data_IF_099477643094
#
_entry.id   IF_099477643094
#
_cell.length_a   1.000
_cell.length_b   1.000
_cell.length_c   1.000
_cell.angle_alpha   90.00
_cell.angle_beta   90.00
_cell.angle_gamma   90.00
#
_symmetry.space_group_name_H-M   'P 1'
#
loop_
_entity.id
_entity.type
_entity.pdbx_description
1 polymer ?
#
# COMPACT_ATOMS: atom_id res chain seq x y z
N UNK A 1 4.53 -18.33 5.58
CA UNK A 1 4.81 -17.78 4.00
C UNK A 1 5.28 -18.23 2.94
N UNK A 2 5.64 -18.93 2.49
CA UNK A 2 6.73 -19.84 1.16
C UNK A 2 5.75 -19.23 -0.22
N UNK A 3 6.78 -18.75 -0.55
CA UNK A 3 7.18 -18.01 -1.64
C UNK A 3 8.60 -18.12 -2.76
N UNK A 4 8.64 -18.08 -4.12
CA UNK A 4 9.80 -18.40 -4.76
C UNK A 4 10.44 -16.55 -4.82
N UNK A 5 11.87 -16.41 -4.32
CA UNK A 5 12.49 -14.71 -4.76
C UNK A 5 12.79 -14.50 -5.83
N UNK A 6 13.30 -13.60 -6.36
CA UNK A 6 14.43 -13.42 -7.78
C UNK A 6 15.37 -14.30 -7.28
N UNK A 7 16.05 -14.84 -5.89
CA UNK A 7 16.93 -15.40 -5.74
C UNK A 7 17.11 -16.84 -5.90
N UNK A 8 16.32 -17.28 -5.91
CA UNK A 8 15.69 -18.67 -5.95
C UNK A 8 15.50 -19.76 -7.10
N UNK A 9 15.83 -19.05 -8.42
CA UNK A 9 15.51 -19.50 -9.47
C UNK A 9 16.65 -19.15 -10.66
N UNK A 10 16.96 -19.34 -11.51
CA UNK A 10 18.29 -19.29 -12.45
C UNK A 10 16.85 -18.31 -13.74
N UNK A 11 17.27 -17.26 -14.31
CA UNK A 11 16.59 -16.16 -14.94
C UNK A 11 17.09 -16.18 -16.53
N UNK A 12 18.51 -16.69 -16.12
CA UNK A 12 19.39 -15.82 -17.82
C UNK A 12 18.54 -16.94 -18.77
N UNK A 13 18.74 -15.68 -19.87
CA UNK A 13 18.07 -16.79 -20.91
C UNK A 13 16.53 -16.61 -21.10
N UNK A 14 15.76 -16.47 -20.00
CA UNK A 14 14.55 -17.10 -19.69
C UNK A 14 13.46 -15.71 -19.72
N UNK A 15 12.25 -16.30 -20.26
CA UNK A 15 11.01 -14.96 -20.70
C UNK A 15 10.27 -15.48 -19.23
N UNK A 16 10.62 -13.51 -18.81
CA UNK A 16 9.95 -13.72 -17.55
C UNK A 16 8.59 -12.73 -17.58
N UNK A 17 7.85 -12.91 -17.33
CA UNK A 17 6.13 -12.21 -16.92
C UNK A 17 6.23 -11.06 -15.99
N UNK A 18 6.91 -9.92 -15.87
CA UNK A 18 6.68 -8.96 -14.47
C UNK A 18 5.42 -8.30 -14.57
N UNK A 19 4.36 -8.34 -13.11
CA UNK A 19 3.21 -7.32 -12.91
C UNK A 19 3.99 -6.37 -12.45
N UNK A 20 4.05 -5.42 -12.38
CA UNK A 20 4.28 -3.91 -11.85
C UNK A 20 3.08 -3.01 -11.74
N UNK A 21 3.08 -2.65 -10.87
CA UNK A 21 2.20 -1.36 -10.31
C UNK A 21 3.32 0.17 -10.40
N UNK A 22 3.32 0.53 -11.64
CA UNK A 22 3.13 1.95 -11.92
C UNK A 22 2.25 3.11 -12.28
N UNK A 23 0.77 2.62 -11.92
CA UNK A 23 -0.64 3.36 -11.93
C UNK A 23 0.16 4.84 -11.00
N UNK A 24 0.14 5.89 -11.73
CA UNK A 24 0.08 7.08 -11.31
C UNK A 24 -0.30 8.56 -11.36
N UNK A 25 -0.07 9.55 -11.07
CA UNK A 25 -0.82 10.81 -11.19
C UNK A 25 -1.44 11.28 -12.46
N UNK A 26 -2.25 10.99 -13.22
CA UNK A 26 -2.05 11.95 -15.14
C UNK A 26 -2.90 12.92 -14.91
N UNK A 27 -2.50 14.17 -15.25
CA UNK A 27 -3.12 15.49 -15.65
C UNK A 27 -3.79 15.61 -17.16
N UNK A 28 -5.14 15.16 -17.05
CA UNK A 28 -5.39 15.20 -18.15
C UNK A 28 -5.68 16.89 -19.05
N UNK A 29 -5.06 17.71 -18.68
CA UNK A 29 -5.29 19.06 -19.15
C UNK A 29 -4.10 19.39 -19.52
N UNK A 30 -3.07 19.04 -19.00
CA UNK A 30 -1.39 18.72 -19.74
C UNK A 30 -1.43 17.82 -20.42
N UNK A 31 -1.33 16.48 -20.33
CA UNK A 31 -1.53 15.27 -21.18
C UNK A 31 -0.14 14.76 -20.01
N UNK A 32 0.13 15.01 -19.04
CA UNK A 32 1.25 14.45 -18.59
C UNK A 32 1.17 13.47 -17.49
N UNK A 33 2.05 13.05 -16.95
CA UNK A 33 2.28 11.77 -15.86
C UNK A 33 3.30 12.38 -15.10
N UNK A 34 2.56 11.94 -13.31
CA UNK A 34 3.70 12.52 -12.53
C UNK A 34 5.05 11.41 -12.74
N UNK A 35 5.88 11.54 -11.95
CA UNK A 35 6.95 10.88 -11.65
C UNK A 35 6.94 10.18 -10.30
N UNK A 36 7.00 9.01 -10.03
CA UNK A 36 6.38 8.93 -8.60
C UNK A 36 7.22 7.79 -8.04
N UNK A 37 7.17 7.77 -6.79
CA UNK A 37 7.81 6.97 -6.20
C UNK A 37 7.92 5.21 -6.46
N UNK A 38 6.75 5.13 -6.96
CA UNK A 38 5.77 3.42 -7.86
C UNK A 38 6.98 3.49 -8.62
N UNK A 39 7.06 4.14 -10.03
CA UNK A 39 7.92 4.19 -11.15
C UNK A 39 9.38 3.66 -11.10
N UNK A 40 9.50 4.18 -9.85
CA UNK A 40 11.14 4.16 -9.01
C UNK A 40 11.77 2.94 -8.71
N UNK A 41 10.65 2.40 -7.65
CA UNK A 41 10.62 1.39 -7.10
C UNK A 41 10.71 0.30 -8.11
N UNK A 42 9.57 0.11 -8.70
CA UNK A 42 9.50 -0.97 -9.66
C UNK A 42 10.56 -0.91 -11.08
N UNK A 43 10.99 0.14 -11.70
CA UNK A 43 12.01 0.34 -12.77
C UNK A 43 13.50 -0.41 -11.93
N UNK A 44 13.77 -0.58 -10.30
CA UNK A 44 14.82 -1.44 -9.71
C UNK A 44 14.49 -2.63 -10.02
N UNK A 45 13.32 -3.63 -9.79
CA UNK A 45 12.81 -5.05 -10.24
C UNK A 45 13.34 -5.34 -11.17
N UNK A 46 12.81 -4.40 -12.80
CA UNK A 46 12.86 -4.46 -14.31
C UNK A 46 14.35 -4.38 -14.60
N UNK A 47 15.25 -3.58 -13.86
CA UNK A 47 16.69 -3.09 -13.87
C UNK A 47 17.53 -4.76 -13.37
N UNK A 48 16.94 -5.01 -12.18
CA UNK A 48 17.76 -6.54 -11.94
C UNK A 48 17.54 -7.78 -12.63
N UNK A 49 16.26 -7.74 -13.21
CA UNK A 49 15.96 -8.73 -14.28
C UNK A 49 16.31 -8.38 -15.38
N UNK A 50 16.80 -7.42 -15.89
CA UNK A 50 17.90 -7.02 -17.23
C UNK A 50 19.23 -7.65 -16.71
N UNK A 51 20.33 -6.91 -15.68
CA UNK A 51 21.08 -7.71 -15.30
C UNK A 51 21.17 -9.45 -14.65
N UNK A 52 20.10 -9.77 -14.77
CA UNK A 52 20.43 -11.76 -14.11
C UNK A 52 19.97 -12.19 -15.49
N UNK A 53 20.26 -10.96 -17.34
CA UNK A 53 20.02 -11.30 -18.24
C UNK A 53 18.87 -12.70 -18.61
N UNK A 54 17.52 -11.92 -17.98
CA UNK A 54 16.38 -12.29 -18.58
C UNK A 54 15.74 -11.53 -19.57
N UNK A 55 14.95 -12.36 -20.41
CA UNK A 55 13.65 -11.42 -21.76
C UNK A 55 12.51 -11.31 -20.55
N UNK A 56 12.44 -9.49 -20.40
CA UNK A 56 12.01 -9.40 -19.45
C UNK A 56 10.12 -8.47 -20.36
N UNK A 57 9.16 -9.09 -19.84
CA UNK A 57 7.85 -8.74 -20.51
C UNK A 57 7.17 -8.11 -19.45
N UNK A 58 6.79 -6.83 -18.95
CA UNK A 58 6.61 -5.93 -17.94
C UNK A 58 4.84 -5.53 -18.66
N UNK A 59 4.10 -6.04 -17.68
CA UNK A 59 2.43 -6.02 -17.45
C UNK A 59 2.20 -5.04 -16.51
N UNK A 60 1.59 -4.21 -16.98
CA UNK A 60 0.99 -3.06 -16.15
C UNK A 60 -0.38 -2.04 -16.24
N UNK A 61 -0.95 -1.25 -15.83
CA UNK A 61 -2.23 -0.76 -15.58
C UNK A 61 -2.09 0.66 -15.56
N UNK A 62 -3.09 1.23 -16.28
CA UNK A 62 -3.00 3.13 -15.72
C UNK A 62 -4.32 3.09 -15.57
N UNK A 63 -5.19 3.76 -14.62
CA UNK A 63 -6.39 4.01 -14.51
C UNK A 63 -7.48 3.14 -14.70
N UNK A 64 -8.59 3.88 -14.90
CA UNK A 64 -9.94 2.88 -14.82
C UNK A 64 -10.81 3.24 -16.34
N UNK A 65 -11.55 1.79 -16.94
CA UNK A 65 -12.32 2.16 -17.68
C UNK A 65 -13.34 3.04 -16.99
N UNK A 66 -13.43 4.46 -18.43
CA UNK A 66 -14.15 5.28 -17.86
C UNK A 66 -13.80 6.57 -17.46
N UNK A 67 -12.46 6.48 -16.72
CA UNK A 67 -12.00 7.67 -16.13
C UNK A 67 -11.18 8.30 -17.01
N UNK A 68 -10.87 9.71 -16.84
CA UNK A 68 -9.81 10.59 -17.97
C UNK A 68 -7.94 9.85 -17.82
N UNK A 69 -7.83 9.21 -17.28
CA UNK A 69 -6.76 8.52 -16.51
C UNK A 69 -6.45 7.26 -17.07
N UNK A 70 -7.31 6.33 -17.85
CA UNK A 70 -7.34 5.64 -18.50
C UNK A 70 -6.82 5.59 -20.04
N UNK A 71 -5.88 5.18 -19.96
CA UNK A 71 -4.55 5.91 -20.96
C UNK A 71 -3.46 4.62 -21.46
N UNK A 72 -2.92 4.33 -22.80
CA UNK A 72 -2.17 3.67 -22.76
C UNK A 72 -0.72 3.50 -21.94
N UNK A 73 0.21 2.91 -22.20
CA UNK A 73 1.27 2.99 -21.44
C UNK A 73 2.61 3.61 -22.05
N UNK A 74 2.26 4.27 -23.28
CA UNK A 74 3.74 4.66 -23.99
C UNK A 74 4.52 5.38 -23.01
N UNK A 75 3.74 6.29 -22.51
CA UNK A 75 4.44 7.65 -21.51
C UNK A 75 5.15 7.05 -20.07
N UNK A 76 4.69 5.71 -19.72
CA UNK A 76 5.03 5.34 -18.85
C UNK A 76 6.51 4.61 -19.29
N UNK A 77 6.91 3.71 -20.34
CA UNK A 77 7.98 3.60 -20.62
C UNK A 77 9.04 4.49 -20.62
N UNK A 78 8.80 5.86 -21.17
CA UNK A 78 9.59 7.06 -21.26
C UNK A 78 9.83 7.14 -19.76
N UNK A 79 9.22 7.52 -18.92
CA UNK A 79 9.27 7.20 -17.67
C UNK A 79 10.64 6.14 -16.52
N UNK A 80 9.94 5.15 -16.82
CA UNK A 80 10.57 3.88 -16.97
C UNK A 80 12.26 4.08 -17.17
N UNK A 81 12.18 4.48 -18.67
CA UNK A 81 13.64 4.60 -19.06
C UNK A 81 14.55 5.64 -18.63
N UNK A 82 14.17 6.42 -17.76
CA UNK A 82 14.86 7.65 -17.01
C UNK A 82 15.73 6.46 -15.80
N UNK A 83 15.13 5.76 -15.29
CA UNK A 83 15.77 4.59 -14.68
C UNK A 83 16.11 3.53 -14.80
N UNK A 84 16.38 3.53 -16.00
CA UNK A 84 17.06 1.89 -16.70
C UNK A 84 18.31 2.38 -17.44
N UNK A 85 19.23 1.57 -17.20
CA UNK A 85 20.44 1.69 -17.93
C UNK A 85 20.61 0.78 -19.24
N UNK A 86 19.52 -0.12 -19.71
CA UNK A 86 18.94 -0.86 -21.06
C UNK A 86 17.42 -0.04 -21.19
N UNK A 87 17.18 0.61 -22.28
CA UNK A 87 15.94 0.72 -21.91
C UNK A 87 14.64 -0.01 -22.41
N UNK A 88 14.06 0.27 -22.29
CA UNK A 88 12.55 -0.96 -22.55
C UNK A 88 11.71 -0.38 -23.69
N UNK A 89 11.21 -1.00 -24.55
CA UNK A 89 10.80 -0.89 -25.57
C UNK A 89 8.95 -0.87 -25.27
N UNK A 90 8.33 -0.28 -25.55
CA UNK A 90 6.71 0.12 -25.69
C UNK A 90 6.27 -0.85 -26.92
N UNK A 91 5.49 -1.75 -26.64
CA UNK A 91 4.90 -2.52 -27.93
C UNK A 91 2.73 -2.20 -27.16
N UNK A 92 2.27 -0.92 -28.45
CA UNK A 92 1.25 -0.93 -28.80
C UNK A 92 -0.11 -2.31 -28.63
N UNK A 93 0.52 -3.18 -27.85
CA UNK A 93 -0.33 -4.48 -27.67
C UNK A 93 0.13 -5.59 -26.66
N UNK A 94 -1.59 -6.18 -26.44
CA UNK A 94 -1.42 -7.25 -24.92
C UNK A 94 -0.86 -8.28 -25.16
N UNK A 95 -2.00 -9.09 -26.08
CA UNK A 95 -2.13 -10.35 -26.29
C UNK A 95 -1.82 -10.80 -27.89
N UNK A 96 -2.30 -9.75 -28.83
CA UNK A 96 -1.99 -10.18 -30.08
C UNK A 96 -0.45 -10.59 -30.95
N UNK A 97 -0.48 -10.44 -32.10
CA UNK A 97 0.64 -11.36 -33.13
C UNK A 97 1.41 -9.69 -32.85
N UNK A 98 1.36 -8.84 -32.29
CA UNK A 98 3.07 -7.82 -32.23
C UNK A 98 3.86 -7.91 -31.15
N UNK A 99 2.23 -8.50 -30.49
CA UNK A 99 3.17 -8.50 -28.35
C UNK A 99 3.91 -10.01 -28.51
N UNK A 100 3.04 -11.35 -28.98
CA UNK A 100 3.96 -12.55 -29.07
C UNK A 100 5.17 -12.31 -30.16
N UNK A 101 4.92 -11.41 -31.25
CA UNK A 101 6.18 -11.21 -31.78
C UNK A 101 7.56 -10.69 -30.95
N UNK A 102 7.23 -9.93 -30.82
CA UNK A 102 8.15 -9.17 -29.45
C UNK A 102 8.70 -9.50 -28.65
N UNK A 103 7.90 -10.99 -27.87
CA UNK A 103 8.14 -11.58 -26.67
C UNK A 103 9.69 -12.66 -27.61
N UNK A 104 9.07 -13.23 -28.59
CA UNK A 104 9.92 -14.35 -28.66
C UNK A 104 11.49 -13.90 -29.68
N UNK A 105 10.84 -12.40 -29.72
CA UNK A 105 12.73 -11.79 -30.47
C UNK A 105 13.40 -11.31 -29.47
N UNK A 106 12.73 -11.28 -28.11
CA UNK A 106 13.77 -10.68 -27.33
C UNK A 106 14.88 -11.24 -26.93
N UNK A 107 15.96 -10.78 -26.75
CA UNK A 107 17.52 -11.26 -26.59
C UNK A 107 17.43 -10.97 -25.04
N UNK A 108 18.53 -11.58 -24.91
CA UNK A 108 18.88 -11.55 -22.66
C UNK A 108 19.11 -10.16 -22.46
N UNK A 109 18.55 -9.83 -21.37
CA UNK A 109 19.08 -8.84 -21.30
C UNK A 109 18.02 -7.69 -21.29
N UNK A 110 17.43 -7.79 -22.77
CA UNK A 110 16.24 -7.01 -23.06
C UNK A 110 15.00 -6.84 -22.48
N UNK A 111 14.15 -5.63 -22.66
CA UNK A 111 12.72 -5.38 -21.74
C UNK A 111 11.54 -4.67 -23.29
N UNK A 112 10.57 -5.33 -22.83
CA UNK A 112 9.40 -4.39 -23.16
C UNK A 112 8.34 -3.94 -22.31
N UNK A 113 7.44 -3.02 -22.19
CA UNK A 113 6.52 -2.67 -21.65
C UNK A 113 5.31 -3.14 -22.53
N UNK A 114 4.27 -4.18 -22.22
CA UNK A 114 3.43 -4.31 -23.02
C UNK A 114 1.93 -3.08 -22.34
N UNK A 115 0.93 -2.71 -23.81
CA UNK A 115 0.20 -1.57 -23.49
C UNK A 115 -0.52 -1.98 -21.88
N UNK A 116 -1.48 -1.23 -21.61
CA UNK A 116 -2.33 -1.35 -20.55
C UNK A 116 -3.49 -2.27 -20.59
N UNK A 117 -2.77 -3.28 -19.46
CA UNK A 117 -3.82 -4.84 -19.39
C UNK A 117 -5.19 -4.49 -19.11
N UNK A 118 -5.51 -3.44 -18.23
CA UNK A 118 -7.15 -2.91 -18.33
C UNK A 118 -7.92 -2.74 -19.80
N UNK A 119 -7.09 -2.60 -20.93
CA UNK A 119 -7.79 -2.79 -22.13
C UNK A 119 -8.56 -4.37 -22.69
N UNK A 120 -8.23 -5.22 -21.63
CA UNK A 120 -8.62 -6.67 -21.41
C UNK A 120 -10.16 -6.43 -20.92
N UNK A 121 -11.02 -6.81 -21.43
CA UNK A 121 -12.37 -6.99 -20.48
C UNK A 121 -12.68 -7.93 -19.92
N UNK A 122 -11.99 -9.00 -19.21
CA UNK A 122 -12.02 -9.89 -18.55
C UNK A 122 -10.79 -9.74 -17.34
N UNK A 123 -9.75 -9.07 -17.81
CA UNK A 123 -8.61 -8.64 -16.29
C UNK A 123 -9.35 -8.27 -15.27
N UNK A 124 -10.31 -7.22 -15.03
CA UNK A 124 -11.16 -7.02 -13.76
C UNK A 124 -11.86 -7.88 -13.32
N UNK A 125 -12.37 -8.84 -14.27
CA UNK A 125 -13.30 -9.47 -13.38
C UNK A 125 -12.41 -10.49 -12.16
N UNK A 126 -13.71 -10.36 -11.13
CA UNK A 126 -13.07 -10.94 -10.13
C UNK A 126 -13.37 -12.60 -10.12
N UNK A 127 -12.31 -13.23 -9.79
CA UNK A 127 -12.83 -14.96 -10.24
C UNK A 127 -11.27 -15.21 -9.61
N UNK A 128 -11.39 -16.73 -8.84
CA UNK A 128 -10.72 -17.50 -8.24
C UNK A 128 -9.49 -17.90 -9.03
N UNK A 129 -8.36 -17.78 -8.48
CA UNK A 129 -6.69 -18.11 -9.28
C UNK A 129 -7.12 -19.34 -10.08
N UNK A 130 -7.41 -20.23 -10.28
CA UNK A 130 -8.01 -21.38 -10.69
C UNK A 130 -8.37 -20.96 -12.05
N UNK A 131 -9.90 -20.16 -11.97
CA UNK A 131 -10.64 -19.68 -13.05
C UNK A 131 -9.86 -18.42 -13.81
N UNK A 132 -9.00 -17.74 -13.26
CA UNK A 132 -8.01 -16.94 -14.00
C UNK A 132 -6.71 -17.36 -14.90
N UNK A 133 -6.45 -18.64 -14.49
CA UNK A 133 -5.79 -19.52 -15.44
C UNK A 133 -6.21 -19.76 -17.08
N UNK A 134 -7.49 -19.67 -17.42
CA UNK A 134 -8.40 -19.27 -18.26
C UNK A 134 -8.91 -17.99 -18.60
N UNK A 135 -7.99 -17.23 -18.56
CA UNK A 135 -7.92 -15.51 -18.88
C UNK A 135 -7.63 -15.46 -20.19
N UNK A 136 -7.81 -14.26 -20.71
CA UNK A 136 -6.95 -13.82 -21.83
C UNK A 136 -5.93 -13.74 -21.73
N UNK A 137 -5.35 -13.10 -21.25
CA UNK A 137 -4.12 -12.66 -20.87
C UNK A 137 -2.74 -13.69 -20.59
N UNK A 138 -3.19 -14.43 -19.80
CA UNK A 138 -2.48 -15.84 -19.66
C UNK A 138 -2.66 -17.23 -20.35
N UNK A 139 -3.79 -17.42 -21.29
CA UNK A 139 -3.72 -18.43 -22.13
C UNK A 139 -2.57 -17.62 -23.44
N UNK A 140 -3.19 -16.57 -23.68
CA UNK A 140 -2.37 -16.16 -24.55
C UNK A 140 -0.32 -15.79 -24.63
N UNK A 141 0.08 -15.44 -22.84
CA UNK A 141 1.44 -15.44 -22.63
C UNK A 141 1.98 -16.14 -21.91
N UNK A 142 1.39 -16.89 -21.26
CA UNK A 142 2.01 -17.96 -20.27
C UNK A 142 2.27 -19.19 -21.38
N UNK A 143 2.13 -19.84 -22.59
CA UNK A 143 2.79 -20.60 -23.53
C UNK A 143 4.11 -19.93 -24.08
N UNK A 144 4.35 -18.75 -23.97
CA UNK A 144 5.39 -18.03 -24.45
C UNK A 144 6.92 -17.74 -23.34
N UNK A 145 6.32 -17.80 -21.95
CA UNK A 145 7.03 -17.42 -20.68
C UNK A 145 7.88 -18.83 -19.68
N UNK A 146 8.10 -18.21 -19.37
CA UNK A 146 8.79 -19.49 -17.76
C UNK A 146 8.97 -19.30 -16.78
N UNK A 147 8.77 -17.81 -16.53
CA UNK A 147 7.92 -17.34 -15.17
C UNK A 147 7.21 -16.27 -15.22
N UNK A 148 6.83 -16.06 -14.13
CA UNK A 148 5.81 -15.12 -13.93
C UNK A 148 6.74 -14.41 -12.32
N UNK A 149 6.82 -12.82 -12.45
CA UNK A 149 7.11 -12.53 -10.84
C UNK A 149 5.95 -11.50 -10.64
N UNK A 150 5.63 -11.79 -9.51
CA UNK A 150 4.40 -10.39 -8.96
C UNK A 150 5.15 -9.03 -8.17
N UNK A 151 5.01 -8.05 -8.83
CA UNK A 151 6.30 -6.95 -7.87
C UNK A 151 5.53 -6.40 -7.42
N UNK A 152 3.96 -6.01 -7.78
CA UNK A 152 3.39 -4.83 -6.99
C UNK A 152 2.26 -5.61 -5.67
N UNK A 153 2.78 -4.92 -4.56
CA UNK A 153 2.01 -5.39 -3.60
C UNK A 153 0.72 -4.63 -3.21
N UNK A 154 1.12 -2.98 -3.65
CA UNK A 154 -0.21 -2.85 -4.20
C UNK A 154 -1.56 -2.64 -4.57
N UNK A 155 -1.16 -3.75 -5.43
CA UNK A 155 -2.72 -4.65 -6.12
C UNK A 155 -2.92 -5.66 -6.13
N UNK A 156 -1.98 -6.32 -4.56
CA UNK A 156 -2.38 -8.04 -4.26
C UNK A 156 -3.54 -7.91 -3.68
N UNK A 157 -4.25 -7.06 -3.28
CA UNK A 157 -5.60 -7.02 -2.53
C UNK A 157 -6.63 -7.20 -4.24
N UNK A 158 -6.03 -7.45 -4.97
CA UNK A 158 -7.03 -7.82 -6.27
C UNK A 158 -7.11 -8.73 -7.04
N UNK A 159 -7.93 -9.84 -7.23
CA UNK A 159 -8.19 -11.03 -8.15
C UNK A 159 -8.42 -10.54 -9.49
N UNK A 160 -7.62 -10.12 -9.94
CA UNK A 160 -7.31 -9.71 -11.37
C UNK A 160 -6.42 -9.88 -12.01
N UNK A 161 -6.93 -10.70 -13.53
CA UNK A 161 -6.29 -12.56 -13.97
C UNK A 161 -4.39 -11.60 -14.48
N UNK A 162 -4.08 -10.48 -14.74
CA UNK A 162 -2.54 -10.21 -14.57
C UNK A 162 -1.62 -10.17 -13.43
N UNK A 163 -2.77 -10.15 -12.15
CA UNK A 163 -2.35 -10.49 -10.45
C UNK A 163 -1.92 -11.86 -10.40
N UNK A 164 -3.02 -12.87 -10.23
CA UNK A 164 -2.94 -14.04 -9.87
C UNK A 164 -3.09 -15.38 -10.73
N UNK A 165 -3.56 -15.03 -11.66
CA UNK A 165 -4.03 -16.15 -12.95
C UNK A 165 -2.92 -17.00 -13.67
N UNK A 166 -1.57 -16.67 -13.82
CA UNK A 166 -0.02 -17.23 -13.86
C UNK A 166 0.26 -18.19 -12.80
N UNK A 167 0.16 -17.56 -11.57
CA UNK A 167 0.21 -18.46 -10.30
C UNK A 167 0.11 -19.80 -10.43
N UNK A 168 -0.83 -20.55 -11.34
CA UNK A 168 -1.07 -21.94 -11.36
C UNK A 168 -0.41 -22.41 -12.71
N UNK A 169 -0.05 -21.94 -13.49
CA UNK A 169 0.06 -22.33 -14.94
C UNK A 169 2.29 -22.19 -15.22
N UNK A 170 2.46 -21.24 -14.18
CA UNK A 170 3.96 -20.42 -14.05
C UNK A 170 4.34 -20.43 -12.37
N UNK A 171 5.78 -21.52 -12.26
CA UNK A 171 6.40 -20.50 -11.25
C UNK A 171 5.81 -19.39 -10.88
N UNK A 172 5.31 -19.07 -10.03
CA UNK A 172 5.02 -17.38 -9.85
C UNK A 172 6.37 -17.00 -8.50
N UNK A 173 7.05 -15.45 -9.10
CA UNK A 173 7.89 -15.01 -7.81
C UNK A 173 7.92 -14.09 -7.10
N UNK A 174 7.81 -13.46 -6.29
CA UNK A 174 7.56 -12.48 -5.84
C UNK A 174 9.14 -11.55 -6.09
N UNK A 175 8.30 -10.30 -6.72
CA UNK A 175 9.38 -9.12 -6.90
C UNK A 175 9.98 -8.34 -6.08
N UNK A 176 10.90 -8.10 -6.00
CA UNK A 176 11.89 -7.33 -4.84
C UNK A 176 10.81 -6.22 -4.54
N UNK A 177 9.98 -5.30 -5.26
CA UNK A 177 9.05 -4.38 -4.42
C UNK A 177 7.81 -5.01 -3.66
N UNK A 178 7.31 -5.91 -3.80
CA UNK A 178 6.56 -7.52 -3.52
C UNK A 178 7.14 -7.96 -1.78
N UNK A 179 8.71 -8.35 -1.96
CA UNK A 179 9.41 -8.91 -1.35
C UNK A 179 10.03 -8.19 0.03
N UNK A 180 9.96 -7.06 -0.05
CA UNK A 180 10.38 -6.19 0.96
C UNK A 180 9.36 -5.34 1.47
N UNK A 181 8.26 -5.51 0.87
CA UNK A 181 6.77 -5.27 1.66
C UNK A 181 6.41 -6.23 2.83
N UNK A 182 6.44 -7.42 2.09
CA UNK A 182 6.19 -8.78 3.09
C UNK A 182 7.13 -8.92 3.70
N UNK A 183 8.53 -8.71 3.87
CA UNK A 183 9.40 -8.60 4.74
C UNK A 183 9.33 -7.55 5.77
N UNK A 184 8.86 -6.24 5.72
CA UNK A 184 9.15 -4.96 6.29
C UNK A 184 7.87 -5.38 7.29
N UNK A 185 6.07 -5.65 6.48
CA UNK A 185 5.23 -6.12 7.08
C UNK A 185 5.37 -7.24 8.19
N UNK A 186 6.32 -8.66 7.76
CA UNK A 186 6.29 -9.53 8.40
C UNK A 186 7.61 -9.13 9.73
N UNK A 187 8.49 -8.47 9.58
CA UNK A 187 9.15 -7.78 10.66
C UNK A 187 8.47 -7.24 11.86
N UNK A 188 7.73 -5.92 11.37
CA UNK A 188 6.69 -5.55 11.74
C UNK A 188 5.47 -6.03 12.84
N UNK A 189 5.13 -7.19 12.45
CA UNK A 189 4.30 -8.19 12.83
C UNK A 189 4.76 -8.98 13.67
N UNK A 190 5.83 -9.98 13.49
CA UNK A 190 6.89 -11.13 13.94
C UNK A 190 8.32 -10.81 14.38
N UNK A 191 8.67 -9.90 15.30
CA UNK A 191 9.30 -9.77 15.82
C UNK A 191 9.99 -11.76 17.28
N UNK A 192 10.58 -12.35 16.16
CA UNK A 192 10.41 -13.49 16.61
C UNK A 192 12.13 -13.66 15.96
N UNK A 193 13.19 -13.65 17.43
CA UNK A 193 14.71 -13.77 17.17
C UNK A 193 15.28 -14.93 16.03
N UNK A 194 16.04 -14.92 16.09
CA UNK A 194 16.75 -16.08 15.14
C UNK A 194 15.97 -17.46 14.74
N UNK A 195 14.95 -17.66 15.19
CA UNK A 195 13.79 -18.64 14.29
C UNK A 195 13.14 -18.70 13.58
N UNK A 196 13.15 -17.29 12.78
CA UNK A 196 13.11 -16.73 11.96
C UNK A 196 12.79 -18.14 10.48
N UNK A 197 13.39 -18.69 10.57
CA UNK A 197 13.48 -19.77 9.65
C UNK A 197 12.18 -21.31 9.53
N UNK A 198 11.59 -20.96 10.94
CA UNK A 198 10.48 -22.11 10.93
C UNK A 198 9.50 -21.57 11.13
N UNK A 199 8.91 -20.49 10.25
CA UNK A 199 7.54 -19.54 10.83
C UNK A 199 6.91 -19.36 8.96
N UNK A 200 8.16 -19.78 8.02
CA UNK A 200 7.69 -19.87 6.57
C UNK A 200 6.41 -20.84 5.88
N UNK A 201 5.69 -21.48 7.26
CA UNK A 201 4.44 -22.47 6.58
C UNK A 201 3.37 -22.84 7.28
N UNK A 202 3.21 -21.00 7.84
CA UNK A 202 2.07 -20.65 8.81
C UNK A 202 0.90 -19.85 8.07
N UNK A 203 -0.23 -19.86 7.85
CA UNK A 203 -1.04 -19.13 6.89
C UNK A 203 -1.29 -18.10 8.14
N UNK A 204 -1.94 -17.03 7.95
CA UNK A 204 -2.47 -15.74 9.13
C UNK A 204 -2.95 -16.02 9.49
N UNK A 205 -4.15 -16.81 9.45
CA UNK A 205 -5.27 -17.64 10.54
C UNK A 205 -4.75 -18.35 11.42
N UNK A 206 -3.96 -19.29 10.62
CA UNK A 206 -3.77 -20.55 11.33
C UNK A 206 -2.65 -19.90 12.71
N UNK A 207 -2.35 -18.73 12.80
CA UNK A 207 -1.55 -17.67 14.00
C UNK A 207 -2.13 -17.89 15.25
N UNK A 208 -2.69 -19.03 16.31
CA UNK A 208 -3.39 -18.44 17.32
C UNK A 208 -2.59 -18.08 18.57
N UNK A 209 -1.39 -18.18 18.65
CA UNK A 209 -0.12 -18.08 19.26
C UNK A 209 0.67 -16.66 19.05
N UNK A 210 1.08 -16.05 18.05
CA UNK A 210 2.05 -14.82 17.93
C UNK A 210 1.44 -13.76 18.44
N UNK A 211 1.77 -12.85 19.16
CA UNK A 211 2.05 -11.29 19.89
C UNK A 211 1.71 -10.60 19.04
N UNK A 212 1.12 -9.81 18.97
CA UNK A 212 1.43 -8.47 17.45
C UNK A 212 1.69 -7.46 18.87
N UNK A 213 2.86 -6.98 19.19
CA UNK A 213 3.44 -6.21 19.71
C UNK A 213 3.32 -4.58 19.01
N UNK A 214 2.77 -3.89 18.66
CA UNK A 214 3.00 -2.74 18.17
C UNK A 214 2.40 -1.94 19.72
N UNK A 215 3.62 -1.13 19.71
CA UNK A 215 2.79 0.17 21.16
C UNK A 215 1.93 1.00 20.28
N UNK A 216 2.52 1.27 18.84
CA UNK A 216 1.58 2.54 18.56
C UNK A 216 0.88 2.88 17.31
N UNK A 217 -0.19 2.80 17.18
CA UNK A 217 -0.87 3.15 15.85
C UNK A 217 -1.19 4.68 15.72
N UNK A 218 -0.80 5.03 14.43
CA UNK A 218 -1.63 6.48 14.06
C UNK A 218 -2.69 6.27 12.77
N UNK A 219 -3.91 6.46 13.45
CA UNK A 219 -4.55 6.36 12.36
C UNK A 219 -5.71 7.24 12.04
N UNK A 220 -5.27 8.17 10.59
CA UNK A 220 -5.95 9.44 10.52
C UNK A 220 -6.07 9.64 9.04
N UNK A 221 -6.08 10.59 8.77
CA UNK A 221 -6.62 11.19 7.00
C UNK A 221 -7.97 10.87 7.07
N UNK A 222 -8.01 11.28 5.59
CA UNK A 222 -9.90 11.30 5.12
C UNK A 222 -10.51 9.89 5.09
N UNK A 223 -9.33 8.65 5.15
CA UNK A 223 -10.01 7.08 4.63
C UNK A 223 -10.49 6.36 5.66
N UNK A 224 -11.87 7.02 6.39
CA UNK A 224 -12.34 6.81 7.81
C UNK A 224 -12.78 4.91 7.84
N UNK A 225 -13.43 5.11 7.08
CA UNK A 225 -13.72 3.11 6.95
C UNK A 225 -12.65 2.82 6.76
N UNK A 226 -11.52 2.39 6.14
CA UNK A 226 -10.51 1.91 6.01
C UNK A 226 -9.99 1.95 7.92
N UNK A 227 -9.42 2.89 8.26
CA UNK A 227 -9.21 3.41 9.56
C UNK A 227 -9.76 2.35 10.56
N UNK A 228 -11.27 2.16 10.26
CA UNK A 228 -12.09 1.70 11.39
C UNK A 228 -11.96 0.08 11.19
N UNK A 229 -12.26 -0.51 9.95
CA UNK A 229 -11.32 -1.86 9.54
C UNK A 229 -10.15 -2.27 10.01
N UNK A 230 -9.00 -1.30 10.49
CA UNK A 230 -8.21 -1.74 10.51
C UNK A 230 -8.18 -1.82 12.48
N UNK A 231 -8.62 -0.74 13.04
CA UNK A 231 -8.97 -0.69 14.83
C UNK A 231 -9.81 -1.98 15.05
N UNK A 232 -11.01 -2.47 14.19
CA UNK A 232 -11.92 -3.41 14.62
C UNK A 232 -11.38 -4.51 14.58
N UNK A 233 -10.41 -4.56 14.03
CA UNK A 233 -9.28 -6.06 13.41
C UNK A 233 -8.57 -6.40 14.85
N UNK A 234 -7.14 -5.04 14.92
CA UNK A 234 -6.17 -5.05 15.45
C UNK A 234 -6.94 -5.19 17.14
N UNK A 235 -7.89 -4.35 17.78
CA UNK A 235 -8.79 -4.20 18.76
C UNK A 235 -9.54 -5.79 19.18
N UNK A 236 -9.97 -6.22 18.06
CA UNK A 236 -10.87 -7.77 18.28
C UNK A 236 -9.49 -9.11 18.78
N UNK A 237 -8.44 -8.78 18.47
CA UNK A 237 -7.24 -9.60 18.49
C UNK A 237 -6.94 -9.77 19.78
N UNK A 238 -7.28 -11.13 20.62
CA UNK A 238 -6.91 -11.71 21.96
C UNK A 238 -5.28 -11.78 22.01
N UNK A 239 -4.27 -11.71 21.27
CA UNK A 239 -2.91 -11.54 21.59
C UNK A 239 -2.51 -10.31 21.43
N UNK A 240 -3.27 -8.82 21.32
CA UNK A 240 -2.57 -7.91 21.09
C UNK A 240 -2.08 -7.42 22.38
N UNK A 241 -0.63 -7.39 22.37
CA UNK A 241 -0.24 -6.13 22.90
C UNK A 241 0.09 -4.76 23.03
N UNK A 242 -0.89 -4.34 22.15
CA UNK A 242 -1.12 -2.82 21.68
C UNK A 242 -1.15 -1.72 22.82
N UNK A 243 -0.74 -0.72 22.65
CA UNK A 243 -0.77 0.20 23.40
C UNK A 243 -1.45 1.66 23.81
N UNK A 244 -1.56 2.01 22.19
CA UNK A 244 -2.67 3.32 22.37
C UNK A 244 -2.23 3.17 20.48
N UNK A 245 -3.90 3.76 20.21
CA UNK A 245 -4.17 4.15 18.93
C UNK A 245 -4.53 5.71 19.35
N UNK A 246 -3.75 6.55 18.45
CA UNK A 246 -3.86 7.62 18.18
C UNK A 246 -4.44 8.71 17.00
N UNK A 247 -5.93 8.94 17.01
CA UNK A 247 -6.28 9.53 16.12
C UNK A 247 -6.09 10.90 15.87
N UNK A 248 -6.03 11.08 14.35
CA UNK A 248 -6.02 12.28 13.52
C UNK A 248 -7.21 12.41 12.37
N UNK A 249 -7.26 13.58 11.72
CA UNK A 249 -8.17 14.14 10.52
C UNK A 249 -9.43 13.99 10.52
N UNK A 250 -10.01 13.23 9.47
CA UNK A 250 -11.76 13.50 9.58
C UNK A 250 -12.12 12.10 10.32
N UNK A 251 -10.84 11.02 10.95
CA UNK A 251 -11.01 9.72 11.80
C UNK A 251 -11.32 10.53 13.41
N UNK A 252 -10.00 11.60 13.16
CA UNK A 252 -10.77 12.00 15.11
C UNK A 252 -11.89 12.99 14.94
N UNK A 253 -12.26 13.19 13.31
CA UNK A 253 -13.39 14.00 13.92
C UNK A 253 -14.97 13.40 14.29
N UNK A 254 -14.86 12.00 13.62
CA UNK A 254 -16.13 11.55 13.53
C UNK A 254 -15.86 10.84 15.25
N UNK A 255 -14.77 10.13 15.35
CA UNK A 255 -14.33 10.00 16.94
C UNK A 255 -14.71 11.14 18.19
N UNK A 256 -14.37 12.06 18.08
CA UNK A 256 -15.41 12.93 18.73
C UNK A 256 -16.57 13.24 18.63
N UNK A 257 -17.36 13.32 17.73
CA UNK A 257 -18.50 13.91 17.64
C UNK A 257 -18.74 12.42 17.96
N UNK A 258 -18.37 10.88 17.68
CA UNK A 258 -19.18 9.96 18.34
C UNK A 258 -19.31 9.57 19.96
N UNK A 259 -18.19 10.55 20.67
CA UNK A 259 -17.77 10.90 21.61
C UNK A 259 -18.50 11.50 22.33
N UNK A 260 -19.60 12.44 21.83
CA UNK A 260 -20.43 13.34 22.39
C UNK A 260 -19.69 14.80 22.40
N UNK A 261 -18.57 15.12 21.48
CA UNK A 261 -17.95 16.29 21.29
C UNK A 261 -18.81 17.08 20.26
N UNK A 262 -19.71 18.58 20.33
CA UNK A 262 -19.93 19.23 19.50
C UNK A 262 -18.93 19.55 18.34
N UNK A 263 -18.41 18.62 17.37
CA UNK A 263 -17.64 19.64 16.39
C UNK A 263 -17.87 20.50 15.79
N UNK A 264 -18.69 21.32 15.84
CA UNK A 264 -20.28 22.05 14.63
C UNK A 264 -21.15 21.51 13.66
N UNK A 265 -22.13 22.21 13.09
CA UNK A 265 -22.42 21.72 11.93
C UNK A 265 -21.59 21.45 10.37
N UNK A 266 -21.01 22.72 10.57
CA UNK A 266 -19.92 22.57 9.20
C UNK A 266 -19.11 21.41 8.97
N UNK A 267 -18.57 21.06 10.36
CA UNK A 267 -17.78 19.61 10.05
C UNK A 267 -18.95 18.50 10.23
N UNK A 268 -19.71 18.19 11.15
CA UNK A 268 -20.63 17.59 10.66
C UNK A 268 -21.13 17.36 9.30
N UNK A 269 -21.52 18.18 8.65
CA UNK A 269 -21.53 18.37 7.14
C UNK A 269 -20.58 17.82 6.83
N UNK A 270 -19.44 18.11 6.38
CA UNK A 270 -18.00 16.88 5.92
C UNK A 270 -18.26 15.93 5.81
N UNK A 271 -18.26 14.90 7.27
CA UNK A 271 -18.61 13.90 7.50
C UNK A 271 -19.93 13.33 7.06
N UNK A 272 -20.83 14.16 6.61
CA UNK A 272 -22.23 13.22 5.87
C UNK A 272 -22.05 13.49 4.56
N UNK A 273 -21.09 14.41 4.05
CA UNK A 273 -21.38 14.66 2.52
C UNK A 273 -20.29 13.70 1.92
N UNK A 274 -19.49 13.03 3.20
CA UNK A 274 -18.27 12.18 2.58
C UNK A 274 -18.87 10.80 3.06
N UNK A 275 -20.17 10.68 3.59
CA UNK A 275 -21.02 9.28 3.86
C UNK A 275 -20.11 9.10 5.30
N UNK A 276 -19.62 9.30 5.83
CA UNK A 276 -18.96 8.88 7.30
C UNK A 276 -19.63 9.25 8.25
N UNK A 277 -20.89 9.89 8.35
CA UNK A 277 -21.76 9.60 9.52
C UNK A 277 -22.31 8.48 9.68
N UNK A 278 -22.57 7.36 8.86
CA UNK A 278 -23.52 6.05 8.90
C UNK A 278 -22.41 5.28 9.34
N UNK A 279 -21.00 5.67 9.73
CA UNK A 279 -20.34 5.03 10.41
C UNK A 279 -20.08 5.49 12.36
N UNK A 280 -21.26 6.50 12.61
CA UNK A 280 -20.88 6.39 13.76
C UNK A 280 -21.14 5.55 15.03
N UNK A 281 -22.21 4.49 14.39
CA UNK A 281 -22.71 3.52 15.52
C UNK A 281 -21.20 2.91 15.72
N UNK A 282 -20.27 2.32 14.98
CA UNK A 282 -18.95 1.51 14.59
C UNK A 282 -18.27 2.25 15.49
N UNK A 283 -17.87 3.42 15.55
CA UNK A 283 -16.81 4.48 16.16
C UNK A 283 -17.59 4.32 17.77
N UNK A 284 -18.93 4.79 17.70
CA UNK A 284 -19.47 4.48 19.26
C UNK A 284 -18.93 3.24 20.44
N UNK A 285 -19.08 2.48 19.47
CA UNK A 285 -19.07 0.68 19.65
C UNK A 285 -17.70 0.71 20.10
N UNK A 286 -16.38 0.80 19.35
CA UNK A 286 -15.28 0.57 19.21
C UNK A 286 -14.55 1.76 20.53
N UNK A 287 -15.18 3.02 21.20
CA UNK A 287 -14.92 3.94 22.10
C UNK A 287 -15.39 3.38 23.56
N UNK A 288 -16.68 2.82 23.06
CA UNK A 288 -17.24 2.34 24.43
C UNK A 288 -16.48 1.15 25.02
N UNK A 289 -16.05 0.17 24.35
CA UNK A 289 -15.13 -0.92 24.59
C UNK A 289 -13.55 -1.01 24.60
N UNK A 290 -13.37 0.01 24.35
CA UNK A 290 -11.86 0.08 24.05
C UNK A 290 -11.41 1.68 23.98
N UNK A 291 -11.94 2.59 25.09
CA UNK A 291 -11.23 3.88 25.36
C UNK A 291 -9.92 3.61 26.14
N UNK A 292 -9.71 3.01 26.44
CA UNK A 292 -8.23 2.54 27.38
C UNK A 292 -7.32 2.81 25.73
N UNK A 293 -7.87 2.34 24.82
CA UNK A 293 -6.54 2.14 23.88
C UNK A 293 -6.96 3.41 22.98
N UNK A 294 -7.84 3.96 23.08
CA UNK A 294 -8.00 5.07 22.18
C UNK A 294 -7.54 6.36 22.48
N UNK A 295 -6.89 7.29 21.44
CA UNK A 295 -6.22 8.38 22.22
C UNK A 295 -7.01 9.55 21.13
N UNK A 296 -8.11 10.21 21.64
CA UNK A 296 -8.55 11.45 20.31
C UNK A 296 -7.85 12.69 21.28
N UNK A 297 -7.85 13.66 20.35
CA UNK A 297 -6.78 14.86 20.08
C UNK A 297 -8.15 15.54 21.38
N UNK A 298 -7.07 16.59 21.97
CA UNK A 298 -7.42 17.58 23.51
C UNK A 298 -7.83 18.63 22.69
N UNK A 299 -7.31 18.92 21.67
CA UNK A 299 -7.67 20.17 20.80
C UNK A 299 -7.40 20.42 19.16
N UNK A 300 -8.26 21.19 18.77
CA UNK A 300 -8.00 21.08 17.02
C UNK A 300 -7.69 22.24 16.78
N UNK A 301 -7.26 22.58 15.16
CA UNK A 301 -6.52 23.79 14.70
C UNK A 301 -7.93 24.27 13.88
N UNK A 302 -8.63 25.33 13.88
CA UNK A 302 -9.50 25.51 13.04
C UNK A 302 -9.29 26.39 12.10
N UNK A 303 -9.65 26.70 10.73
CA UNK A 303 -9.25 28.34 10.37
C UNK A 303 -10.56 29.25 10.57
N UNK A 304 -9.80 30.59 10.89
CA UNK A 304 -10.81 31.66 11.00
C UNK A 304 -10.17 33.02 10.37
N UNK A 305 -10.92 33.33 9.46
CA UNK A 305 -10.09 34.37 8.63
C UNK A 305 -8.55 33.99 8.24
N UNK A 306 -8.81 33.15 7.58
CA UNK A 306 -7.23 32.56 6.83
C UNK A 306 -6.31 31.82 7.44
N UNK A 307 -6.29 32.45 9.23
CA UNK A 307 -5.36 31.68 10.29
C UNK A 307 -5.52 30.85 11.00
N UNK A 308 -4.52 29.97 11.28
CA UNK A 308 -4.63 28.86 12.45
C UNK A 308 -5.47 29.07 13.59
N UNK A 309 -5.93 28.92 14.40
CA UNK A 309 -6.54 28.75 15.60
C UNK A 309 -6.96 27.82 16.07
N UNK A 310 -5.96 27.58 17.81
CA UNK A 310 -6.17 26.50 18.38
C UNK A 310 -7.60 26.60 19.39
N UNK A 311 -8.37 25.29 19.39
CA UNK A 311 -9.55 25.35 20.43
C UNK A 311 -9.50 23.94 21.26
N UNK A 312 -9.27 24.03 22.62
CA UNK A 312 -9.68 22.84 23.19
C UNK A 312 -11.06 21.69 22.74
N UNK A 313 -10.88 20.77 22.69
CA UNK A 313 -12.07 19.89 22.11
C UNK A 313 -13.50 20.27 22.69
N UNK A 314 -13.54 20.87 24.23
CA UNK A 314 -14.73 21.64 24.85
C UNK A 314 -15.11 22.54 24.44
N UNK A 315 -14.33 23.26 23.70
CA UNK A 315 -14.73 25.06 23.09
C UNK A 315 -14.81 25.08 22.16
N UNK A 316 -14.92 24.00 20.64
CA UNK A 316 -15.28 24.12 19.52
C UNK A 316 -15.92 25.08 19.18
N UNK A 317 -15.33 26.34 18.37
CA UNK A 317 -16.74 27.68 17.98
C UNK A 317 -17.41 26.39 17.09
N UNK A 318 -18.67 27.27 17.13
CA UNK A 318 -19.88 27.10 16.03
C UNK A 318 -19.52 27.41 14.63
N UNK A 319 -18.57 27.96 14.33
CA UNK A 319 -17.69 27.87 12.91
C UNK A 319 -16.59 27.69 12.60
N UNK A 320 -16.60 27.34 11.41
CA UNK A 320 -14.75 27.01 11.07
C UNK A 320 -14.39 25.32 10.83
N UNK A 321 -14.22 24.84 10.04
CA UNK A 321 -13.26 23.69 9.54
C UNK A 321 -12.36 23.23 10.48
N UNK A 322 -12.22 21.98 11.24
CA UNK A 322 -11.47 21.39 12.19
C UNK A 322 -9.84 21.04 11.04
N UNK A 323 -8.86 21.58 10.68
CA UNK A 323 -7.99 21.57 9.83
C UNK A 323 -6.78 20.71 9.83
N UNK A 324 -6.57 20.54 11.20
CA UNK A 324 -5.75 20.11 12.21
C UNK A 324 -5.66 19.66 13.45
N UNK A 325 -4.76 18.53 14.12
CA UNK A 325 -4.72 19.04 15.64
C UNK A 325 -3.97 19.55 15.83
N UNK A 326 -4.25 20.23 17.28
CA UNK A 326 -4.09 21.75 18.17
C UNK A 326 -2.23 21.05 18.63
N UNK A 327 -1.80 21.85 19.48
CA UNK A 327 -0.25 21.94 20.24
C UNK A 327 -0.50 21.19 21.15
N UNK A 328 -1.38 20.71 22.17
CA UNK A 328 -1.87 20.04 23.26
C UNK A 328 -1.32 19.11 22.93
N UNK A 329 -2.31 18.53 21.49
CA UNK A 329 -2.20 17.03 20.91
C UNK A 329 -1.31 16.50 20.56
N UNK A 330 -0.43 16.99 19.96
CA UNK A 330 0.65 17.08 18.94
C UNK A 330 1.79 16.79 20.14
N UNK A 331 1.92 17.16 21.44
CA UNK A 331 2.93 16.87 22.57
C UNK A 331 2.35 15.50 22.81
N UNK A 332 1.07 15.69 23.38
CA UNK A 332 0.29 14.46 24.09
C UNK A 332 0.93 12.99 23.41
N UNK A 333 0.58 12.90 22.33
CA UNK A 333 1.48 12.22 20.97
C UNK A 333 2.52 12.18 21.17
N UNK A 334 3.58 12.84 20.81
CA UNK A 334 4.97 12.93 20.52
C UNK A 334 5.07 12.08 22.52
N UNK A 335 5.35 12.10 23.31
CA UNK A 335 4.88 11.35 24.71
C UNK A 335 5.07 9.92 24.52
N UNK A 336 3.89 9.51 24.18
CA UNK A 336 3.22 8.57 23.71
C UNK A 336 4.18 7.50 22.66
N UNK A 337 4.36 8.47 21.40
CA UNK A 337 5.11 7.61 20.52
C UNK A 337 6.99 7.63 20.95
N UNK A 338 7.44 8.40 22.31
CA UNK A 338 8.72 8.04 22.74
C UNK A 338 9.15 6.74 23.03
N UNK A 339 8.12 6.68 23.84
CA UNK A 339 8.12 4.97 24.65
C UNK A 339 7.81 4.10 24.01
N UNK A 340 7.44 4.31 22.75
CA UNK A 340 6.79 3.10 21.86
C UNK A 340 7.93 2.76 21.04
N UNK A 341 8.36 1.12 20.63
CA UNK A 341 9.21 0.41 19.99
C UNK A 341 9.06 0.31 18.36
N UNK A 342 7.52 -0.33 18.24
CA UNK A 342 6.66 0.21 17.04
C UNK A 342 5.72 0.90 16.68
N UNK A 343 5.89 1.20 15.55
CA UNK A 343 4.96 2.42 15.72
C UNK A 343 4.31 2.37 13.91
N UNK A 344 3.06 2.31 13.44
CA UNK A 344 2.48 2.18 12.37
C UNK A 344 1.66 3.46 12.08
N UNK A 345 2.08 4.94 11.19
CA UNK A 345 1.11 5.39 10.48
C UNK A 345 0.45 5.10 9.50
N UNK A 346 -1.16 5.82 9.43
CA UNK A 346 -1.79 5.72 8.10
C UNK A 346 -1.84 7.14 8.28
N UNK A 347 -2.42 8.03 7.06
CA UNK A 347 -3.27 9.41 7.18
C UNK A 347 -2.22 10.14 7.66
N UNK A 348 -2.60 11.17 7.37
CA UNK A 348 -1.93 13.05 8.30
C UNK A 348 -3.26 13.27 8.90
N UNK A 349 -2.64 14.35 10.36
CA UNK A 349 -3.11 14.52 10.96
C UNK A 349 -4.15 15.36 10.55
N UNK A 350 -3.39 16.18 9.40
CA UNK A 350 -4.08 17.15 9.37
C UNK A 350 -4.07 17.81 7.82
N UNK A 351 -4.56 19.05 7.27
CA UNK A 351 -5.08 19.16 5.89
C UNK A 351 -3.52 19.86 5.50
N UNK A 352 -2.44 19.12 5.29
CA UNK A 352 -1.16 19.09 5.31
C UNK A 352 -0.33 19.92 3.69
N UNK A 353 -1.59 19.67 3.01
CA UNK A 353 -1.22 20.73 1.69
C UNK A 353 -1.16 21.99 2.12
N UNK A 354 -1.87 22.29 3.26
CA UNK A 354 -2.19 23.46 3.62
C UNK A 354 -1.48 24.22 4.64
N UNK A 355 -0.19 24.87 4.90
CA UNK A 355 0.78 25.15 5.35
C UNK A 355 0.37 25.87 6.86
N UNK A 356 -0.37 26.29 7.35
CA UNK A 356 -1.06 26.47 8.67
C UNK A 356 -1.30 25.28 9.20
N UNK A 357 -2.12 24.35 8.54
CA UNK A 357 -2.45 23.28 9.20
C UNK A 357 -1.75 22.12 8.66
N UNK A 358 -0.63 21.98 8.11
CA UNK A 358 0.56 21.05 8.30
C UNK A 358 1.30 20.58 9.45
N UNK A 359 1.13 21.50 10.66
CA UNK A 359 1.95 21.13 11.33
C UNK A 359 1.74 20.05 12.45
N UNK A 360 0.76 19.65 12.83
CA UNK A 360 0.14 18.07 13.18
C UNK A 360 1.32 17.41 12.51
N UNK A 361 0.88 16.73 10.80
CA UNK A 361 1.54 15.80 10.65
C UNK A 361 3.16 15.88 10.20
N UNK A 362 3.75 17.49 10.52
CA UNK A 362 5.17 17.62 9.86
C UNK A 362 5.83 17.52 11.23
N UNK A 363 5.38 17.99 12.45
CA UNK A 363 5.48 18.02 14.06
C UNK A 363 5.96 16.24 14.25
N UNK A 364 4.79 15.29 14.09
CA UNK A 364 4.97 13.82 14.45
C UNK A 364 5.88 13.14 13.39
N UNK A 365 5.93 13.17 12.02
CA UNK A 365 6.59 12.97 10.99
C UNK A 365 8.40 13.37 12.03
N UNK A 366 8.38 14.61 11.80
CA UNK A 366 9.71 14.99 12.32
C UNK A 366 10.36 14.22 14.00
N UNK A 367 9.22 14.04 14.55
CA UNK A 367 9.66 13.34 15.72
C UNK A 367 10.09 12.13 15.52
N UNK A 368 8.96 11.16 14.70
CA UNK A 368 9.36 9.94 14.30
C UNK A 368 10.54 9.48 13.72
N UNK A 369 11.30 10.55 12.52
CA UNK A 369 12.23 10.50 12.00
C UNK A 369 13.34 10.65 12.98
N UNK A 370 13.27 10.98 14.23
CA UNK A 370 14.34 11.14 15.07
C UNK A 370 14.70 10.11 16.29
N UNK A 371 13.10 8.96 16.13
CA UNK A 371 13.54 7.93 17.00
C UNK A 371 14.60 6.84 16.57
N UNK A 372 14.87 5.77 17.41
CA UNK A 372 15.19 4.90 17.08
C UNK A 372 14.30 3.68 17.28
N UNK A 373 13.10 3.51 16.85
CA UNK A 373 12.55 3.02 16.72
C UNK A 373 11.68 2.03 15.47
N UNK A 374 11.37 0.98 15.41
CA UNK A 374 10.71 0.71 14.04
C UNK A 374 9.28 1.39 13.74
N UNK A 375 9.66 2.19 12.47
CA UNK A 375 8.39 2.65 12.16
C UNK A 375 8.24 2.56 10.71
N UNK A 376 6.98 2.06 10.67
CA UNK A 376 6.29 2.17 9.58
C UNK A 376 5.14 2.68 8.96
N UNK A 377 5.60 3.56 7.80
CA UNK A 377 5.01 4.89 7.26
C UNK A 377 3.88 3.95 6.28
N UNK A 378 2.32 4.25 6.28
CA UNK A 378 2.00 3.70 5.41
C UNK A 378 0.67 4.36 4.58
N UNK A 379 0.34 4.50 3.15
CA UNK A 379 -0.41 5.45 2.85
C UNK A 379 0.11 6.38 1.64
N UNK A 380 -0.33 6.85 0.41
CA UNK A 380 0.08 7.91 -0.30
C UNK A 380 0.38 8.82 -0.03
N UNK A 381 -1.23 8.96 0.96
CA UNK A 381 -0.76 11.08 1.40
C UNK A 381 -0.05 10.73 2.56
N UNK A 382 0.10 9.69 3.08
CA UNK A 382 1.21 10.05 4.02
C UNK A 382 2.90 9.89 3.70
N UNK A 383 3.17 9.02 3.03
CA UNK A 383 4.25 9.55 1.79
C UNK A 383 4.48 10.54 0.58
N UNK A 384 3.38 10.83 0.42
CA UNK A 384 3.39 12.39 0.08
C UNK A 384 4.01 13.60 1.36
N UNK A 385 3.49 13.49 2.09
CA UNK A 385 3.35 14.63 3.20
C UNK A 385 5.47 14.12 3.53
N UNK A 386 5.89 13.33 3.38
CA UNK A 386 7.06 13.13 3.50
C UNK A 386 8.12 13.99 2.64
N UNK A 387 7.46 13.96 1.28
CA UNK A 387 8.10 14.66 0.09
C UNK A 387 7.79 16.43 0.45
N UNK A 388 6.74 16.50 0.63
CA UNK A 388 6.10 17.78 0.91
C UNK A 388 6.93 18.70 2.02
N UNK A 389 7.21 17.78 2.74
CA UNK A 389 8.28 18.17 3.96
C UNK A 389 9.66 18.27 3.79
N UNK A 390 9.89 17.45 2.99
CA UNK A 390 11.21 17.60 2.42
C UNK A 390 12.35 16.71 3.70
N UNK A 391 11.43 15.49 4.37
CA UNK A 391 11.93 14.62 5.61
C UNK A 391 12.53 12.70 4.74
N UNK A 392 13.30 12.46 4.49
CA UNK A 392 14.14 11.27 3.54
C UNK A 392 13.57 10.37 3.93
N UNK A 393 12.87 9.32 3.49
CA UNK A 393 12.41 8.17 3.56
C UNK A 393 13.01 7.02 4.43
N UNK A 394 14.72 7.43 4.17
CA UNK A 394 15.43 6.61 4.92
C UNK A 394 15.54 6.62 6.26
N UNK A 395 15.06 7.38 6.92
CA UNK A 395 14.35 8.20 8.67
C UNK A 395 13.90 7.05 9.08
N UNK A 396 12.87 6.36 8.25
CA UNK A 396 11.90 5.59 8.75
C UNK A 396 12.48 3.97 8.12
N UNK A 397 11.82 3.02 9.08
CA UNK A 397 12.31 1.80 9.40
C UNK A 397 11.65 1.15 7.65
N UNK A 398 10.27 1.75 7.34
CA UNK A 398 10.15 1.29 6.08
C UNK A 398 8.94 2.12 5.47
N UNK A 399 8.66 2.89 4.31
CA UNK A 399 7.91 3.69 3.81
C UNK A 399 6.83 2.50 3.17
N UNK A 400 5.85 2.04 2.92
CA UNK A 400 5.01 1.29 2.39
C UNK A 400 4.26 1.87 0.60
N UNK A 401 4.34 1.77 -0.12
CA UNK A 401 3.91 2.10 -1.33
C UNK A 401 2.41 1.38 -1.07
N UNK A 402 2.10 0.41 -0.62
CA UNK A 402 1.13 -0.47 -0.82
C UNK A 402 -0.47 0.10 -0.90
N UNK A 403 -0.50 1.45 -0.58
CA UNK A 403 -1.83 1.77 -0.30
C UNK A 403 -2.66 1.10 0.04
N UNK A 404 -4.10 0.86 -0.11
CA UNK A 404 -5.32 0.16 -0.01
C UNK A 404 -4.93 -1.55 0.31
N UNK A 405 -3.76 -2.24 -0.47
CA UNK A 405 -3.56 -3.17 -0.32
C UNK A 405 -3.19 -3.48 1.54
N UNK A 406 -1.49 -2.91 2.00
CA UNK A 406 -1.96 -2.75 3.21
C UNK A 406 -3.12 -2.96 4.49
N UNK A 407 -3.94 -1.76 4.13
CA UNK A 407 -5.32 -1.54 4.54
C UNK A 407 -5.61 -3.02 4.97
N UNK A 408 -6.20 -3.98 3.82
CA UNK A 408 -6.78 -4.89 3.91
C UNK A 408 -5.48 -6.10 4.32
N UNK A 409 -4.20 -6.42 4.05
CA UNK A 409 -3.60 -7.40 4.85
C UNK A 409 -3.59 -7.20 6.33
N UNK A 410 -3.48 -5.79 6.67
CA UNK A 410 -3.45 -5.47 8.46
C UNK A 410 -5.15 -5.60 8.94
N UNK A 411 -5.86 -5.35 8.13
CA UNK A 411 -7.38 -5.52 8.48
C UNK A 411 -7.54 -7.31 8.77
N UNK A 412 -6.67 -8.39 8.42
CA UNK A 412 -6.66 -9.18 8.50
C UNK A 412 -7.16 -10.47 7.17
N UNK A 413 -7.19 -9.47 5.99
CA UNK A 413 -7.98 -9.83 5.06
C UNK A 413 -6.67 -11.00 4.22
N UNK A 414 -7.24 -11.44 3.44
CA UNK A 414 -6.41 -12.74 2.81
C UNK A 414 -6.14 -12.45 0.96
N UNK A 415 -5.11 -11.63 1.24
CA UNK A 415 -4.69 -10.82 -0.31
C UNK A 415 -4.45 -11.88 -1.28
N UNK A 416 -5.64 -11.98 -2.69
CA UNK A 416 -5.57 -12.60 -3.93
C UNK A 416 -3.96 -12.91 -3.99
N UNK A 417 -3.62 -11.57 -4.65
CA UNK A 417 -1.74 -12.16 -5.26
C UNK A 417 -0.74 -12.77 -4.32
N UNK A 418 -0.81 -12.38 -2.49
CA UNK A 418 -0.11 -13.45 -1.73
C UNK A 418 -0.13 -14.97 -2.04
N UNK A 419 -1.91 -14.97 -1.90
CA UNK A 419 -1.85 -16.54 -2.11
C UNK A 419 -1.58 -17.37 -3.10
N UNK A 420 -1.72 -16.28 -4.57
CA UNK A 420 -1.15 -17.11 -5.71
C UNK A 420 0.49 -17.53 -5.54
N UNK A 421 0.80 -16.54 -5.04
CA UNK A 421 2.14 -16.91 -4.71
C UNK A 421 2.58 -17.81 -3.71
N UNK A 422 1.62 -18.41 -2.48
CA UNK A 422 1.21 -19.47 -1.99
C UNK A 422 1.56 -21.06 -2.91
N UNK A 423 0.49 -20.33 -3.67
CA UNK A 423 -0.30 -21.91 -4.59
C UNK A 423 0.65 -22.18 -5.60
N UNK A 424 1.48 -21.09 -6.32
CA UNK A 424 2.36 -21.55 -6.69
C UNK A 424 3.75 -22.16 -6.15
N UNK A 425 4.51 -21.67 -5.46
CA UNK A 425 5.35 -22.34 -4.50
C UNK A 425 4.97 -23.95 -3.99
N UNK A 426 3.68 -23.87 -3.69
CA UNK A 426 3.42 -25.33 -3.33
C UNK A 426 3.27 -26.44 -4.48
N UNK A 427 2.71 -25.78 -5.67
CA UNK A 427 2.74 -26.55 -6.80
C UNK A 427 4.26 -26.95 -7.64
N UNK A 428 5.28 -25.61 -7.60
CA UNK A 428 6.45 -26.13 -8.29
C UNK A 428 7.68 -26.03 -7.42
N UNK A 429 7.57 -26.27 -6.17
CA UNK A 429 8.88 -25.85 -5.62
C UNK A 429 9.60 -27.88 -5.51
N UNK A 430 8.67 -28.71 -6.08
CA UNK A 430 9.74 -29.76 -5.93
C UNK A 430 10.75 -29.82 -7.24
N UNK A 431 10.34 -28.97 -8.03
CA UNK A 431 10.63 -29.13 -9.62
C UNK A 431 11.97 -28.14 -9.12
N UNK A 432 12.02 -27.27 -8.46
CA UNK A 432 13.75 -26.50 -8.27
C UNK A 432 14.28 -26.89 -7.01
N UNK A 433 14.08 -27.34 -5.70
CA UNK A 433 14.55 -27.69 -4.81
C UNK A 433 15.09 -29.72 -4.56
N UNK A 434 14.15 -30.30 -5.45
CA UNK A 434 15.28 -31.38 -5.48
C UNK A 434 16.74 -31.40 -5.03
N UNK A 435 17.14 -31.93 -4.21
CA UNK A 435 18.14 -32.11 -3.87
C UNK A 435 18.47 -33.69 -4.60
#
# INVERSE_FOLDING_TARGET
MEYFTLDDLDLAGKIVIVRVDINTYYDASSKKLSDSPRIRAHARTVKELQEKRAKVVVLAHQGRKGDDDFISLEKHAELLNKYLEKQIEFVDDIVGEKAKKKIRELKEGEAILLDNVRFLEDETKEKSVEEHANSTIVKELAPLANYFVLDGFSIAHRSHASVVGFSTVLPSIAGRVMERELKAISKAFFELGDKFKIIGNLAFHDLPRFQLKWDAFILAGAKVDDCLKVMERLLSSKNLEMKKILLGGLTANLFLHSFGIDINDENRKVLQDMGYLQLENRAKALLEKFKDYIVLPEDVAIEEYGNRVEYDVDSIPKKGLILDVGKKTIEKFKEILRDAKYIIVKGPLGMYERQPFSIGTREILETLSNLKTFTLIGGGDTSTALEVFGIPEEKFSYVSLAGGALIDYLSGKELPGIKALEISYKKFKEAYFKK
#
